data_IF_176918400730
#
_entry.id   IF_176918400730
#
_cell.length_a   1.000
_cell.length_b   1.000
_cell.length_c   1.000
_cell.angle_alpha   90.00
_cell.angle_beta   90.00
_cell.angle_gamma   90.00
#
_symmetry.space_group_name_H-M   'P 1'
#
loop_
_entity.id
_entity.type
_entity.pdbx_description
1 polymer ?
#
# COMPACT_ATOMS: atom_id res chain seq x y z
N UNK A 1 24.10 -6.93 -3.04
CA UNK A 1 24.43 -8.09 -2.51
C UNK A 1 23.34 -7.96 -1.32
N UNK A 2 23.00 -7.06 -0.81
CA UNK A 2 22.40 -6.81 0.41
C UNK A 2 20.68 -7.47 -0.18
N UNK A 3 20.16 -7.02 -0.82
CA UNK A 3 18.58 -7.75 -1.17
C UNK A 3 18.57 -8.73 -1.32
N UNK A 4 19.24 -9.35 -2.19
CA UNK A 4 18.97 -10.45 -2.60
C UNK A 4 19.73 -11.66 -0.59
N UNK A 5 20.15 -11.12 -0.31
CA UNK A 5 21.16 -12.04 1.36
C UNK A 5 19.05 -11.82 2.08
N UNK A 6 18.48 -10.64 1.96
CA UNK A 6 17.42 -10.54 2.54
C UNK A 6 16.32 -11.20 2.01
N UNK A 7 16.26 -11.35 0.96
CA UNK A 7 15.04 -12.43 0.21
C UNK A 7 15.45 -13.76 0.46
N UNK A 8 16.42 -14.47 0.46
CA UNK A 8 16.81 -15.31 0.82
C UNK A 8 16.63 -15.82 2.65
N UNK A 9 16.85 -15.02 3.17
CA UNK A 9 16.58 -15.04 4.40
C UNK A 9 15.24 -14.64 5.02
N UNK A 10 14.19 -14.24 3.86
CA UNK A 10 13.15 -13.94 4.22
C UNK A 10 11.90 -15.64 3.83
N UNK A 11 12.52 -16.09 2.61
CA UNK A 11 12.39 -17.21 2.37
C UNK A 11 12.75 -18.38 3.23
N UNK A 12 13.49 -18.32 4.27
CA UNK A 12 13.95 -19.29 5.06
C UNK A 12 13.11 -19.45 6.40
N UNK A 13 12.60 -18.27 6.75
CA UNK A 13 11.55 -18.04 7.48
C UNK A 13 9.86 -18.12 7.62
N UNK A 14 9.90 -17.85 6.25
CA UNK A 14 8.40 -18.01 5.68
C UNK A 14 8.25 -16.95 5.03
N UNK A 15 6.42 -16.70 5.15
CA UNK A 15 5.76 -15.62 3.91
C UNK A 15 5.46 -14.86 4.85
N UNK A 16 5.72 -14.59 5.77
CA UNK A 16 5.68 -13.71 7.29
C UNK A 16 6.60 -13.45 7.93
N UNK A 17 7.59 -12.99 8.67
CA UNK A 17 8.24 -12.71 9.25
C UNK A 17 8.41 -11.43 10.20
N UNK A 18 8.63 -11.78 11.52
CA UNK A 18 8.39 -10.59 12.18
C UNK A 18 10.13 -10.45 12.51
N UNK A 19 10.31 -9.04 12.51
CA UNK A 19 11.48 -8.16 12.52
C UNK A 19 11.94 -7.67 13.06
N UNK A 20 10.67 -6.70 14.18
CA UNK A 20 10.90 -6.02 15.29
C UNK A 20 10.20 -6.53 16.25
N UNK A 21 9.79 -5.98 17.40
CA UNK A 21 8.14 -5.96 18.38
C UNK A 21 6.91 -6.42 18.07
N UNK A 22 6.68 -5.02 17.04
CA UNK A 22 5.86 -4.68 16.01
C UNK A 22 5.93 -4.56 14.83
N UNK A 23 6.92 -5.42 14.31
CA UNK A 23 7.23 -4.78 12.60
C UNK A 23 6.77 -6.57 11.97
N UNK A 24 6.33 -6.70 10.87
CA UNK A 24 5.95 -7.64 9.98
C UNK A 24 7.07 -7.53 8.68
N UNK A 25 7.34 -8.65 7.97
CA UNK A 25 7.98 -8.23 6.69
C UNK A 25 6.84 -9.73 5.67
N UNK A 26 6.67 -9.03 5.03
CA UNK A 26 5.75 -9.54 3.53
C UNK A 26 6.29 -9.53 2.40
N UNK A 27 6.68 -11.33 1.68
CA UNK A 27 7.72 -11.27 0.89
C UNK A 27 6.86 -12.07 -0.43
N UNK A 28 5.60 -12.58 -0.04
CA UNK A 28 5.00 -14.04 -1.07
C UNK A 28 4.33 -12.63 -1.89
N UNK A 29 4.00 -13.02 -3.06
CA UNK A 29 2.54 -12.65 -3.91
C UNK A 29 1.33 -12.27 -3.31
N UNK A 30 1.06 -13.65 -2.95
CA UNK A 30 -0.29 -13.99 -1.73
C UNK A 30 -0.40 -12.79 -0.85
N UNK A 31 0.30 -12.55 0.05
CA UNK A 31 0.15 -11.43 0.99
C UNK A 31 0.07 -9.74 0.10
N UNK A 32 0.78 -9.42 -0.40
CA UNK A 32 -0.03 -8.77 -1.54
C UNK A 32 -1.29 -8.58 -1.57
N UNK A 33 -1.81 -9.39 -2.00
CA UNK A 33 -3.06 -9.38 -2.12
C UNK A 33 -4.10 -9.78 -0.43
N UNK A 34 -3.46 -10.41 0.95
CA UNK A 34 -3.98 -10.48 1.54
C UNK A 34 -4.07 -9.04 2.65
N UNK A 35 -2.76 -8.22 2.44
CA UNK A 35 -3.15 -6.72 2.66
C UNK A 35 -3.79 -5.89 2.18
N UNK A 36 -3.41 -5.98 0.98
CA UNK A 36 -4.09 -4.22 -0.09
C UNK A 36 -5.44 -4.91 -0.69
N UNK A 37 -6.09 -6.29 -0.22
CA UNK A 37 -7.60 -6.15 -1.06
C UNK A 37 -8.37 -6.51 0.01
N UNK A 38 -8.17 -6.26 1.19
CA UNK A 38 -9.45 -6.23 2.22
C UNK A 38 -9.98 -5.20 2.15
N UNK A 39 -11.45 -5.08 2.24
CA UNK A 39 -12.05 -3.54 2.69
C UNK A 39 -13.41 -3.72 3.02
N UNK A 40 -13.59 -2.82 3.88
CA UNK A 40 -14.83 -2.99 4.48
C UNK A 40 -15.59 -1.37 4.30
N UNK A 41 -17.17 -1.70 3.50
CA UNK A 41 -17.93 -0.83 2.76
C UNK A 41 -16.72 0.24 2.33
N UNK A 42 -15.95 -0.36 1.35
CA UNK A 42 -15.03 -0.16 0.52
C UNK A 42 -14.05 0.66 0.87
N UNK A 43 -13.90 1.07 2.13
CA UNK A 43 -12.70 1.39 3.26
C UNK A 43 -11.56 0.75 3.23
N UNK A 44 -10.20 0.89 2.75
CA UNK A 44 -9.46 -0.08 3.48
C UNK A 44 -8.87 -0.51 5.03
N UNK A 45 -8.29 -1.51 5.23
CA UNK A 45 -8.82 -2.35 6.07
C UNK A 45 -7.51 -1.54 6.93
N UNK A 46 -6.30 -1.90 6.44
CA UNK A 46 -4.87 -1.59 6.66
C UNK A 46 -4.69 -0.53 5.84
N UNK A 47 -4.59 0.61 6.82
CA UNK A 47 -4.02 1.66 6.70
C UNK A 47 -2.30 2.36 6.49
N UNK A 48 -2.43 2.83 5.18
CA UNK A 48 -1.06 3.59 4.86
C UNK A 48 -0.37 4.31 6.56
N UNK A 49 0.94 3.82 7.60
CA UNK A 49 1.91 4.27 7.89
C UNK A 49 2.42 5.19 8.57
N UNK A 50 2.80 5.53 9.66
CA UNK A 50 3.82 7.31 9.42
C UNK A 50 4.87 6.73 8.82
N UNK A 51 5.22 5.59 8.14
CA UNK A 51 6.44 5.51 7.58
C UNK A 51 6.33 6.12 5.95
N UNK A 52 4.87 6.36 5.60
CA UNK A 52 4.78 7.30 4.40
C UNK A 52 4.35 8.36 4.76
N UNK A 53 4.34 9.37 5.87
CA UNK A 53 3.82 10.87 6.13
C UNK A 53 4.65 12.00 5.93
N UNK A 54 4.06 12.58 4.83
CA UNK A 54 4.90 13.87 4.88
C UNK A 54 4.91 14.61 5.35
N UNK A 55 3.71 15.13 6.52
CA UNK A 55 3.77 16.31 7.22
C UNK A 55 2.40 16.27 6.98
N UNK A 56 1.80 17.19 7.70
CA UNK A 56 -0.15 17.45 7.62
C UNK A 56 -0.14 18.81 6.63
N UNK A 57 -1.58 18.65 5.92
CA UNK A 57 -1.57 19.56 4.93
C UNK A 57 -1.68 19.53 3.42
N UNK A 58 -0.33 18.71 3.06
CA UNK A 58 0.60 18.40 1.67
C UNK A 58 -0.75 17.81 0.80
N UNK A 59 -2.09 17.65 1.36
CA UNK A 59 -2.61 17.29 0.73
C UNK A 59 -2.28 15.97 -0.20
N UNK A 60 -3.35 15.43 -1.05
CA UNK A 60 -2.51 14.04 -1.87
C UNK A 60 -2.55 12.47 -1.50
N UNK A 61 -3.03 11.84 -2.39
CA UNK A 61 -3.33 10.24 -2.50
C UNK A 61 -2.19 9.29 -1.83
N UNK A 62 -1.26 9.32 -2.15
CA UNK A 62 -0.02 8.89 -1.72
C UNK A 62 0.09 8.62 -0.42
N UNK A 63 -0.05 9.26 0.36
CA UNK A 63 0.32 9.73 1.97
C UNK A 63 -0.81 9.92 2.44
N UNK A 64 -2.17 9.86 2.12
CA UNK A 64 -3.53 10.06 2.77
C UNK A 64 -3.85 8.90 3.51
N UNK A 65 -3.59 9.05 5.19
CA UNK A 65 -3.89 8.18 6.42
C UNK A 65 -5.43 7.88 6.53
N UNK A 66 -6.31 8.66 5.99
CA UNK A 66 -7.59 8.81 6.68
C UNK A 66 -8.27 8.11 4.77
N UNK A 67 -8.78 6.86 5.43
CA UNK A 67 -9.60 5.79 3.71
C UNK A 67 -10.49 6.73 3.04
N UNK A 68 -11.20 7.45 3.95
CA UNK A 68 -12.19 8.02 3.61
C UNK A 68 -12.13 9.42 2.68
N UNK A 69 -11.11 10.15 2.98
CA UNK A 69 -10.43 11.17 2.39
C UNK A 69 -9.25 10.61 0.61
N UNK A 70 -8.83 9.58 1.69
CA UNK A 70 -8.09 8.95 0.28
C UNK A 70 -9.25 8.67 -1.23
N UNK A 71 -10.17 7.76 -0.60
CA UNK A 71 -10.97 7.90 -1.44
C UNK A 71 -11.77 9.02 -2.32
N UNK A 72 -11.99 9.78 -1.32
CA UNK A 72 -12.79 10.84 -2.32
C UNK A 72 -11.69 11.53 -2.92
N UNK A 73 -10.18 11.41 -2.93
CA UNK A 73 -9.16 11.96 -3.37
C UNK A 73 -8.85 11.57 -4.57
N UNK A 74 -8.84 10.05 -4.76
CA UNK A 74 -8.97 9.42 -5.93
C UNK A 74 -10.28 8.81 -6.57
N UNK A 75 -11.31 9.53 -6.15
CA UNK A 75 -12.37 9.70 -7.26
C UNK A 75 -12.61 10.89 -7.70
N UNK A 76 -11.80 11.81 -7.32
CA UNK A 76 -11.33 12.89 -8.07
C UNK A 76 -10.33 12.66 -9.19
N UNK A 77 -9.56 12.54 -8.80
CA UNK A 77 -8.44 12.22 -10.51
C UNK A 77 -8.92 10.88 -10.99
N UNK A 78 -9.58 9.67 -10.90
CA UNK A 78 -9.82 8.87 -11.88
C UNK A 78 -10.02 8.64 -13.00
N UNK A 79 -11.02 10.01 -13.39
CA UNK A 79 -11.84 10.31 -14.68
C UNK A 79 -10.16 10.73 -15.93
N UNK A 80 -8.95 11.35 -14.93
CA UNK A 80 -8.05 11.71 -15.69
C UNK A 80 -7.28 10.04 -15.95
N UNK A 81 -7.45 9.31 -15.68
CA UNK A 81 -6.78 7.88 -15.66
C UNK A 81 -7.61 6.63 -16.29
N UNK A 82 -8.67 7.18 -17.09
CA UNK A 82 -9.97 6.16 -17.84
C UNK A 82 -9.20 5.99 -18.57
N UNK A 83 -9.72 4.61 -19.36
CA UNK A 83 -9.20 4.29 -20.55
C UNK A 83 -9.70 4.78 -21.76
N UNK A 84 -10.69 6.21 -21.79
CA UNK A 84 -11.27 6.74 -22.50
C UNK A 84 -10.13 7.66 -22.79
N UNK A 85 -9.63 8.18 -21.16
CA UNK A 85 -8.59 9.53 -21.79
C UNK A 85 -7.50 9.27 -21.90
N UNK A 86 -7.06 7.96 -21.48
CA UNK A 86 -5.87 7.08 -21.84
C UNK A 86 -5.51 6.90 -23.53
N UNK A 87 -6.47 6.27 -24.07
CA UNK A 87 -6.68 6.16 -25.20
C UNK A 87 -6.97 7.59 -26.42
N UNK A 88 -6.33 8.81 -25.76
CA UNK A 88 -6.10 9.79 -27.14
C UNK A 88 -4.29 9.43 -26.98
N UNK A 89 -4.17 8.69 -28.07
CA UNK A 89 -2.92 9.00 -28.88
C UNK A 89 -3.29 7.82 -29.69
#
# INVERSE_FOLDING_TARGET
RWPWAIEKALHKYGSVVRIAPNELAFFTPQTFIDIYSPQHKNLEDFVKTNFQNRGKDLGGLIWEEDPVRDRNVARQIAPAFSARFLRIR
#
